data_IF_483415193807
#
_entry.id   IF_483415193807
#
_cell.length_a   1.000
_cell.length_b   1.000
_cell.length_c   1.000
_cell.angle_alpha   90.00
_cell.angle_beta   90.00
_cell.angle_gamma   90.00
#
_symmetry.space_group_name_H-M   'P 1'
#
loop_
_entity.id
_entity.type
_entity.pdbx_description
1 polymer ?
#
# COMPACT_ATOMS: atom_id res chain seq x y z
N UNK A 1 16.12 -2.83 -5.29
CA UNK A 1 16.33 -2.98 -3.85
C UNK A 1 15.34 -2.80 -2.87
N UNK A 2 15.51 -3.06 -1.48
CA UNK A 2 14.58 -3.56 -0.72
C UNK A 2 14.31 -2.34 0.62
N UNK A 3 13.42 -1.74 0.71
CA UNK A 3 13.55 -0.36 1.98
C UNK A 3 12.36 -0.78 3.08
N UNK A 4 12.30 -0.36 3.94
CA UNK A 4 11.47 -0.45 5.26
C UNK A 4 10.78 0.80 5.39
N UNK A 5 10.06 0.57 5.31
CA UNK A 5 9.40 2.49 6.40
C UNK A 5 8.37 1.81 6.65
N UNK A 6 8.39 2.54 8.73
CA UNK A 6 7.83 2.24 9.59
C UNK A 6 6.83 3.55 10.03
N UNK A 7 5.64 2.90 10.60
CA UNK A 7 4.74 4.43 11.41
C UNK A 7 3.69 3.69 12.52
N UNK A 8 4.11 4.33 13.79
CA UNK A 8 3.33 4.32 14.70
C UNK A 8 2.38 4.52 14.70
N UNK A 9 1.03 3.22 14.81
CA UNK A 9 -0.47 3.76 14.20
C UNK A 9 -1.10 2.89 15.62
N UNK A 10 -1.71 3.92 16.51
CA UNK A 10 -2.77 3.84 16.80
C UNK A 10 -4.17 3.86 16.60
N UNK A 11 -4.92 2.41 16.61
CA UNK A 11 -5.90 1.60 16.01
C UNK A 11 -6.76 0.55 17.26
N UNK A 12 -7.68 1.13 17.26
CA UNK A 12 -8.47 -0.23 18.36
C UNK A 12 -8.24 -0.16 19.42
N UNK A 13 -7.61 1.19 20.22
CA UNK A 13 -6.54 1.33 21.61
C UNK A 13 -5.51 0.56 21.86
N UNK A 14 -4.82 0.25 20.33
CA UNK A 14 -3.33 -0.42 20.50
C UNK A 14 -2.66 0.24 19.31
N UNK A 15 -1.46 0.63 20.21
CA UNK A 15 -0.42 1.24 19.35
C UNK A 15 0.73 0.02 19.02
N UNK A 16 1.16 -0.08 17.67
CA UNK A 16 2.04 -0.84 17.13
C UNK A 16 2.44 0.14 16.25
N UNK A 17 4.17 -0.65 15.92
CA UNK A 17 4.82 -0.11 14.88
C UNK A 17 4.47 -1.33 13.93
N UNK A 18 4.14 -0.06 12.85
CA UNK A 18 3.41 -1.03 11.03
C UNK A 18 4.06 -0.91 10.16
N UNK A 19 4.63 -1.85 9.25
CA UNK A 19 5.50 -1.66 8.64
C UNK A 19 4.90 -1.67 6.81
N UNK A 20 5.54 -0.99 5.94
CA UNK A 20 5.17 -1.05 4.10
C UNK A 20 6.53 -1.31 4.04
N UNK A 21 6.87 -2.20 2.88
CA UNK A 21 7.73 -2.74 2.44
C UNK A 21 7.96 -2.17 0.52
N UNK A 22 8.62 -1.18 0.58
CA UNK A 22 8.85 -0.70 -0.94
C UNK A 22 10.11 -1.26 -1.46
N UNK A 23 10.08 -2.46 -2.61
CA UNK A 23 10.86 -2.66 -3.61
C UNK A 23 11.01 -1.64 -4.91
N UNK A 24 12.23 -1.54 -5.01
CA UNK A 24 12.75 -1.13 -5.94
C UNK A 24 12.80 -1.61 -7.43
N UNK A 25 12.47 -1.59 -8.30
CA UNK A 25 12.14 -2.68 -9.38
C UNK A 25 13.18 -1.98 -10.66
N UNK A 26 13.40 -3.06 -11.74
CA UNK A 26 14.48 -2.78 -12.95
C UNK A 26 14.24 -1.43 -13.57
N UNK A 27 12.82 -1.18 -13.47
CA UNK A 27 13.11 0.22 -14.46
C UNK A 27 12.70 1.56 -13.62
N UNK A 28 13.39 1.17 -12.05
CA UNK A 28 13.18 2.38 -11.27
C UNK A 28 12.09 2.86 -10.67
N UNK A 29 11.06 2.26 -11.13
CA UNK A 29 9.74 2.57 -10.17
C UNK A 29 9.67 1.60 -9.17
N UNK A 30 8.61 2.01 -8.21
CA UNK A 30 8.32 0.93 -6.64
C UNK A 30 7.02 0.56 -7.10
N UNK A 31 7.47 -0.70 -6.03
CA UNK A 31 6.18 -1.01 -5.68
C UNK A 31 6.38 -1.58 -4.37
N UNK A 32 5.03 -0.48 -3.59
CA UNK A 32 4.77 -0.61 -2.48
C UNK A 32 4.02 -1.73 -1.97
N UNK A 33 4.51 -2.71 -0.86
CA UNK A 33 3.99 -3.78 -0.29
C UNK A 33 3.15 -3.59 1.01
N UNK A 34 2.06 -3.42 1.51
CA UNK A 34 1.35 -3.62 2.56
C UNK A 34 1.25 -1.95 2.83
N UNK A 35 1.34 -0.86 2.27
CA UNK A 35 1.06 0.78 2.54
C UNK A 35 0.44 0.68 4.30
N UNK A 36 1.20 1.91 4.45
CA UNK A 36 0.48 2.55 5.40
C UNK A 36 0.38 4.13 5.32
N UNK A 37 0.07 4.82 6.10
CA UNK A 37 -0.84 6.10 5.90
C UNK A 37 0.02 7.06 4.86
N UNK A 38 -0.13 7.63 3.65
CA UNK A 38 0.82 8.52 2.96
C UNK A 38 0.72 9.99 3.86
N UNK A 39 1.49 9.61 4.72
CA UNK A 39 1.31 10.73 5.19
C UNK A 39 2.53 11.98 4.36
N UNK A 40 2.60 13.17 4.72
CA UNK A 40 3.74 14.15 4.54
C UNK A 40 4.91 13.38 4.48
N UNK A 41 5.26 12.67 5.31
CA UNK A 41 6.95 12.50 6.00
C UNK A 41 6.38 11.02 4.82
N UNK A 42 5.91 10.16 5.48
CA UNK A 42 6.33 8.78 4.18
C UNK A 42 6.75 9.70 2.71
N UNK A 43 5.22 10.49 2.46
CA UNK A 43 5.47 10.43 0.85
C UNK A 43 7.00 11.48 0.48
N UNK A 44 7.61 12.19 1.24
CA UNK A 44 9.10 12.81 1.40
C UNK A 44 10.10 12.01 1.63
N UNK A 45 9.84 10.83 2.78
CA UNK A 45 10.76 9.61 2.28
C UNK A 45 10.80 8.89 1.39
N UNK A 46 9.45 8.74 0.34
CA UNK A 46 9.95 7.91 -0.47
C UNK A 46 10.51 8.69 -1.63
N UNK A 47 10.27 9.80 -1.68
CA UNK A 47 10.71 10.70 -2.99
C UNK A 47 12.34 10.61 -2.89
N UNK A 48 12.94 11.13 -1.61
CA UNK A 48 14.15 11.03 -1.10
C UNK A 48 14.64 9.47 -1.82
N UNK A 49 14.09 9.07 -2.23
CA UNK A 49 14.82 7.39 -2.87
C UNK A 49 14.98 7.46 -4.41
N UNK A 50 14.67 9.11 -4.90
CA UNK A 50 14.83 9.28 -6.52
C UNK A 50 13.99 8.25 -7.45
N UNK A 51 13.31 7.75 -7.26
CA UNK A 51 12.46 7.26 -8.20
C UNK A 51 11.47 7.70 -9.16
N UNK A 52 11.42 6.66 -10.33
CA UNK A 52 10.13 6.96 -11.29
C UNK A 52 8.78 7.31 -11.28
N UNK A 53 8.72 6.39 -9.96
CA UNK A 53 7.01 7.06 -9.57
C UNK A 53 6.54 5.45 -9.14
N UNK A 54 5.90 5.10 -8.18
CA UNK A 54 4.83 3.64 -7.59
C UNK A 54 3.85 3.00 -9.41
N UNK A 55 4.85 2.74 -9.28
CA UNK A 55 3.60 1.28 -10.36
C UNK A 55 2.74 0.11 -10.00
N UNK A 56 3.18 0.55 -8.36
CA UNK A 56 2.63 -1.20 -8.06
C UNK A 56 2.02 -0.88 -6.44
N UNK A 57 1.14 -1.31 -6.02
CA UNK A 57 0.75 -0.66 -4.69
C UNK A 57 0.05 -2.74 -4.72
N UNK A 58 0.43 -2.95 -3.50
CA UNK A 58 0.16 -4.30 -3.20
C UNK A 58 -0.77 -4.54 -1.51
N UNK A 59 -1.15 -4.84 -1.63
CA UNK A 59 -2.24 -5.55 -0.77
C UNK A 59 -1.49 -7.12 -0.15
N UNK A 60 -0.86 -7.59 0.78
CA UNK A 60 -0.33 -8.35 0.84
C UNK A 60 -1.61 -9.16 2.19
N UNK A 61 -1.99 -8.59 3.07
CA UNK A 61 -2.37 -8.40 4.51
C UNK A 61 -3.81 -8.52 4.62
N UNK A 62 -4.49 -9.57 5.41
CA UNK A 62 -5.97 -8.97 5.59
C UNK A 62 -6.17 -7.93 6.91
N UNK A 63 -4.47 -8.06 7.49
CA UNK A 63 -5.27 -6.56 8.65
C UNK A 63 -5.60 -5.57 8.55
N UNK A 64 -6.27 -4.80 9.12
CA UNK A 64 -7.37 -3.08 8.98
C UNK A 64 -5.67 -1.93 8.62
N UNK A 65 -4.62 -2.16 9.71
CA UNK A 65 -3.72 -0.98 9.89
C UNK A 65 -3.50 -1.02 8.16
N UNK A 66 -3.39 -1.67 7.26
CA UNK A 66 -3.04 -1.44 6.15
C UNK A 66 -3.76 -1.47 5.23
N UNK A 67 -5.10 -2.01 5.28
CA UNK A 67 -5.95 -1.94 4.49
C UNK A 67 -6.60 -0.56 4.05
N UNK A 68 -7.26 -0.04 5.65
CA UNK A 68 -7.88 1.24 5.09
C UNK A 68 -6.73 2.15 4.56
N UNK A 69 -5.75 2.24 4.70
CA UNK A 69 -4.40 3.10 3.88
C UNK A 69 -4.62 2.61 2.20
N UNK A 70 -4.99 1.49 1.85
CA UNK A 70 -4.69 1.22 0.45
C UNK A 70 -5.33 2.08 -0.62
N UNK A 71 -6.59 2.66 -0.48
CA UNK A 71 -7.44 3.24 -1.17
C UNK A 71 -6.56 4.68 -1.00
N UNK A 72 -6.36 5.79 0.23
CA UNK A 72 -5.66 6.92 0.78
C UNK A 72 -4.42 6.67 -0.38
N UNK A 73 -3.76 5.59 -0.12
CA UNK A 73 -2.02 5.87 -1.05
C UNK A 73 -2.41 5.32 -2.81
N UNK A 74 -2.77 5.16 -2.93
CA UNK A 74 -3.59 5.21 -4.60
C UNK A 74 -4.12 6.37 -4.74
N UNK A 75 -4.67 7.01 -4.53
CA UNK A 75 -4.93 8.23 -4.74
C UNK A 75 -3.60 9.15 -4.52
N UNK A 76 -2.76 8.76 -4.32
CA UNK A 76 -1.45 9.73 -4.36
C UNK A 76 -0.95 9.28 -5.50
N UNK A 77 -1.47 8.15 -6.08
CA UNK A 77 -0.25 7.51 -7.19
C UNK A 77 -1.43 7.12 -8.11
N UNK A 78 -1.96 7.68 -8.69
CA UNK A 78 -3.33 7.78 -9.28
C UNK A 78 -3.10 6.06 -10.57
N UNK A 79 -1.75 6.46 -11.30
CA UNK A 79 -1.48 5.39 -12.21
C UNK A 79 -0.87 4.22 -11.63
N UNK A 80 -0.56 4.08 -10.75
CA UNK A 80 -0.66 2.66 -10.36
C UNK A 80 -1.10 1.32 -10.12
N UNK A 81 -1.33 0.56 -10.65
CA UNK A 81 -2.11 -0.27 -10.39
C UNK A 81 -1.90 -0.81 -9.02
N UNK A 82 -3.14 -0.92 -8.25
CA UNK A 82 -3.64 -1.95 -7.47
C UNK A 82 -4.06 -3.03 -6.73
N UNK A 83 -2.96 -4.02 -6.45
CA UNK A 83 -3.34 -5.18 -5.86
C UNK A 83 -3.62 -6.00 -4.61
N UNK A 84 -4.56 -6.86 -4.81
CA UNK A 84 -4.34 -7.58 -3.33
C UNK A 84 -5.38 -9.29 -3.65
N UNK A 85 -4.66 -9.93 -2.63
CA UNK A 85 -4.87 -11.30 -2.45
C UNK A 85 -6.53 -11.31 -2.35
N UNK A 86 -6.56 -12.30 -3.85
CA UNK A 86 -8.27 -13.11 -3.55
C UNK A 86 -8.94 -13.30 -2.41
N UNK A 87 -10.09 -12.99 -2.27
CA UNK A 87 -10.54 -12.85 -0.72
C UNK A 87 -10.25 -12.17 0.22
N UNK A 88 -9.04 -11.58 0.26
CA UNK A 88 -8.55 -10.41 1.41
C UNK A 88 -9.33 -9.03 1.59
N UNK A 89 -9.80 -8.59 0.11
CA UNK A 89 -10.38 -7.33 0.61
C UNK A 89 -11.82 -6.99 0.42
N UNK A 90 -12.73 -8.00 0.45
CA UNK A 90 -13.71 -7.19 0.77
C UNK A 90 -14.30 -8.50 2.01
N UNK A 91 -14.93 -7.94 3.23
CA UNK A 91 -15.17 -8.36 3.91
C UNK A 91 -16.41 -7.76 4.88
N UNK A 92 -17.33 -7.82 5.75
CA UNK A 92 -18.28 -8.82 5.30
C UNK A 92 -18.74 -8.92 4.46
N UNK A 93 -18.81 -7.99 3.18
CA UNK A 93 -19.59 -7.82 1.87
C UNK A 93 -18.66 -7.98 0.95
N UNK A 94 -19.07 -9.02 0.32
CA UNK A 94 -18.46 -9.09 -0.98
C UNK A 94 -17.98 -8.36 -2.43
N UNK A 95 -17.86 -7.03 -2.22
CA UNK A 95 -18.01 -6.13 -3.19
C UNK A 95 -16.91 -6.78 -4.41
N UNK A 96 -17.06 -6.41 -5.59
CA UNK A 96 -16.73 -6.82 -6.42
C UNK A 96 -14.91 -5.94 -6.22
N UNK A 97 -14.10 -6.47 -6.38
CA UNK A 97 -12.57 -5.89 -6.50
C UNK A 97 -12.50 -4.79 -7.45
N UNK A 98 -12.89 -5.23 -8.72
CA UNK A 98 -12.94 -4.62 -10.01
C UNK A 98 -13.29 -3.11 -9.79
N UNK A 99 -15.04 -2.91 -8.99
CA UNK A 99 -15.43 -1.99 -9.18
C UNK A 99 -14.41 -0.90 -8.00
N UNK A 100 -13.48 -1.51 -7.15
CA UNK A 100 -12.81 -0.76 -6.06
C UNK A 100 -11.64 -0.29 -7.14
N UNK A 101 -11.41 -0.75 -7.69
CA UNK A 101 -10.23 -0.72 -8.58
C UNK A 101 -8.59 -1.26 -8.35
N UNK A 102 -8.97 -2.49 -8.08
CA UNK A 102 -7.94 -3.36 -7.50
C UNK A 102 -8.23 -4.46 -8.17
N UNK A 103 -7.43 -4.76 -8.81
CA UNK A 103 -6.69 -6.30 -9.16
C UNK A 103 -6.48 -7.39 -8.14
N UNK A 104 -7.02 -8.38 -8.74
CA UNK A 104 -7.38 -9.57 -8.31
C UNK A 104 -6.52 -10.62 -8.98
N UNK A 105 -6.39 -10.72 -9.56
CA UNK A 105 -5.81 -11.81 -11.42
C UNK A 105 -4.52 -11.32 -11.32
N UNK A 106 -3.59 -12.01 -11.12
CA UNK A 106 -2.18 -11.87 -10.83
C UNK A 106 -1.84 -12.60 -12.22
#
# INVERSE_FOLDING_TARGET
RVYSFEQEIRLSGISANVRSTVFRMRDNHLLVYNPVAPTEEFLRQLDALEHDGVRHILLGATQYEHKVFVGPFARRFPDAKVWAVPDQWSFPLDLPSPLLGIDTQG
#
